data_IF_821761076262
#
_entry.id   IF_821761076262
#
_cell.length_a   1.000
_cell.length_b   1.000
_cell.length_c   1.000
_cell.angle_alpha   90.00
_cell.angle_beta   90.00
_cell.angle_gamma   90.00
#
_symmetry.space_group_name_H-M   'P 1'
#
loop_
_entity.id
_entity.type
_entity.pdbx_description
1 polymer ?
#
# COMPACT_ATOMS: atom_id res chain seq x y z
N UNK A 1 19.10 30.23 5.43
CA UNK A 1 19.18 29.25 5.24
C UNK A 1 18.08 28.30 4.22
N UNK A 2 18.40 27.64 3.08
CA UNK A 2 17.45 26.99 2.23
C UNK A 2 17.49 25.63 2.31
N UNK A 3 16.37 24.62 2.41
CA UNK A 3 16.19 23.42 2.25
C UNK A 3 15.79 23.24 0.61
N UNK A 4 16.21 22.24 0.83
CA UNK A 4 15.95 21.48 -0.76
C UNK A 4 15.14 20.68 -0.80
N UNK A 5 14.16 20.68 -1.80
CA UNK A 5 12.73 20.25 -2.51
C UNK A 5 13.18 18.79 -1.60
N UNK A 6 13.81 17.82 -1.40
CA UNK A 6 14.09 16.31 -0.98
C UNK A 6 14.03 16.69 0.28
N UNK A 7 14.33 17.35 0.86
CA UNK A 7 13.96 17.60 2.49
C UNK A 7 12.65 18.50 3.25
N UNK A 8 11.80 18.89 2.00
CA UNK A 8 10.51 19.17 2.56
C UNK A 8 8.93 18.08 1.91
N UNK A 9 10.09 17.10 0.94
CA UNK A 9 9.15 16.34 0.84
C UNK A 9 8.08 14.67 2.20
N UNK A 10 7.27 15.10 2.36
CA UNK A 10 6.75 14.08 3.31
C UNK A 10 6.46 12.67 2.59
N UNK A 11 7.76 11.86 2.14
CA UNK A 11 7.79 10.60 1.39
C UNK A 11 6.47 10.15 2.24
N UNK A 12 6.57 9.78 3.05
CA UNK A 12 5.27 8.79 4.18
C UNK A 12 4.27 9.12 4.53
N UNK A 13 3.84 10.11 4.40
CA UNK A 13 2.17 11.21 4.19
C UNK A 13 1.24 10.63 2.69
N UNK A 14 2.32 9.97 2.10
CA UNK A 14 1.14 9.38 0.97
C UNK A 14 0.16 8.17 1.24
N UNK A 15 0.87 7.40 2.37
CA UNK A 15 0.04 5.92 2.63
C UNK A 15 -0.95 6.49 3.40
N UNK A 16 -0.88 7.23 4.38
CA UNK A 16 -1.68 7.86 5.80
C UNK A 16 -3.07 8.91 5.02
N UNK A 17 -2.51 9.56 3.66
CA UNK A 17 -3.41 10.09 3.21
C UNK A 17 -4.59 9.34 2.17
N UNK A 18 -4.16 8.39 1.70
CA UNK A 18 -4.44 7.01 0.64
C UNK A 18 -5.15 6.14 1.27
N UNK A 19 -4.57 5.54 2.68
CA UNK A 19 -5.34 4.66 2.90
C UNK A 19 -5.97 4.91 4.11
N UNK A 20 -7.74 4.99 3.52
CA UNK A 20 -8.64 5.42 4.40
C UNK A 20 -9.21 5.40 6.04
N UNK A 21 -8.80 3.53 5.65
CA UNK A 21 -9.12 2.76 7.23
C UNK A 21 -8.13 2.80 7.76
N UNK A 22 -8.38 2.67 9.39
CA UNK A 22 -7.27 2.59 10.28
C UNK A 22 -7.46 1.41 10.33
N UNK A 23 -6.26 1.04 11.02
CA UNK A 23 -6.02 -0.49 11.85
C UNK A 23 -7.44 -0.90 12.80
N UNK A 24 -8.15 0.21 13.02
CA UNK A 24 -9.39 -0.49 14.04
C UNK A 24 -10.59 -0.42 12.87
N UNK A 25 -11.01 0.06 12.69
CA UNK A 25 -11.32 0.54 11.37
C UNK A 25 -11.29 -1.04 10.41
N UNK A 26 -10.90 -1.02 10.03
CA UNK A 26 -10.17 -2.64 9.33
C UNK A 26 -10.68 -4.02 9.84
N UNK A 27 -10.36 -3.72 11.40
CA UNK A 27 -11.03 -4.63 12.10
C UNK A 27 -12.08 -5.18 12.13
N UNK A 28 -13.17 -3.81 12.57
CA UNK A 28 -14.52 -3.80 12.35
C UNK A 28 -15.36 -4.10 11.08
N UNK A 29 -14.30 -3.59 10.36
CA UNK A 29 -14.95 -4.11 8.50
C UNK A 29 -14.69 -5.40 8.09
N UNK A 30 -13.46 -6.12 8.55
CA UNK A 30 -13.07 -7.74 8.68
C UNK A 30 -14.24 -8.60 9.18
N UNK A 31 -14.82 -8.37 10.78
CA UNK A 31 -15.76 -8.97 11.40
C UNK A 31 -16.96 -8.60 10.52
N UNK A 32 -17.61 -7.46 9.86
CA UNK A 32 -18.51 -7.61 9.35
C UNK A 32 -18.71 -8.01 8.31
N UNK A 33 -17.62 -8.81 7.70
CA UNK A 33 -17.48 -9.23 6.42
C UNK A 33 -17.54 -10.56 6.74
N UNK A 34 -17.03 -11.08 8.16
CA UNK A 34 -16.99 -12.54 8.60
C UNK A 34 -15.33 -12.63 7.97
N UNK A 35 -14.59 -12.23 7.87
CA UNK A 35 -12.97 -12.87 7.97
C UNK A 35 -12.21 -12.10 9.20
N UNK A 36 -11.31 -13.03 9.67
CA UNK A 36 -10.47 -13.01 10.89
C UNK A 36 -8.86 -12.12 10.68
N UNK A 37 -8.90 -11.73 9.52
CA UNK A 37 -7.68 -11.12 8.34
C UNK A 37 -7.89 -10.86 7.14
N UNK A 38 -7.30 -9.73 6.69
CA UNK A 38 -7.13 -9.41 4.62
C UNK A 38 -6.79 -10.62 4.52
N UNK A 39 -5.64 -11.58 5.35
CA UNK A 39 -4.92 -12.62 4.31
C UNK A 39 -5.81 -13.59 3.98
N UNK A 40 -6.72 -13.67 5.01
CA UNK A 40 -8.41 -14.79 5.11
C UNK A 40 -9.05 -14.36 4.19
N UNK A 41 -9.49 -12.96 3.85
CA UNK A 41 -10.16 -12.18 3.35
C UNK A 41 -9.92 -12.59 1.62
N UNK A 42 -8.43 -11.87 1.36
CA UNK A 42 -8.23 -12.36 0.10
C UNK A 42 -8.25 -13.81 -0.61
N UNK A 43 -7.93 -14.93 0.54
CA UNK A 43 -7.98 -16.25 0.43
C UNK A 43 -9.44 -16.87 0.13
N UNK A 44 -10.79 -16.10 0.51
CA UNK A 44 -12.24 -16.51 0.20
C UNK A 44 -12.28 -15.64 -1.13
N UNK A 45 -11.78 -15.08 -1.75
CA UNK A 45 -11.76 -13.91 -3.02
C UNK A 45 -11.09 -14.44 -4.45
N UNK A 46 -9.75 -14.84 -4.02
CA UNK A 46 -9.19 -14.96 -5.14
C UNK A 46 -8.52 -16.50 -5.17
N UNK A 47 -8.83 -17.02 -6.25
CA UNK A 47 -8.76 -18.04 -6.66
C UNK A 47 -7.23 -18.91 -6.29
N UNK A 48 -6.38 -19.65 -5.99
CA UNK A 48 -5.39 -20.15 -6.03
C UNK A 48 -4.37 -19.95 -7.10
N UNK A 49 -4.88 -20.29 -7.86
CA UNK A 49 -4.13 -20.52 -9.12
C UNK A 49 -3.52 -19.41 -9.68
N UNK A 50 -4.42 -18.14 -9.55
CA UNK A 50 -4.07 -16.93 -9.79
C UNK A 50 -3.69 -16.01 -8.79
N UNK A 51 -3.49 -16.68 -7.87
CA UNK A 51 -3.14 -15.94 -6.53
C UNK A 51 -1.58 -15.57 -6.66
N UNK A 52 -0.52 -14.06 -6.39
CA UNK A 52 0.82 -14.31 -6.75
C UNK A 52 1.12 -14.44 -5.60
N UNK A 53 2.22 -15.30 -5.35
CA UNK A 53 3.23 -16.32 -4.32
C UNK A 53 3.66 -15.32 -3.65
N UNK A 54 4.45 -14.21 -4.18
CA UNK A 54 5.48 -13.53 -3.55
C UNK A 54 5.57 -11.54 -4.32
N UNK A 55 5.32 -10.58 -3.57
CA UNK A 55 4.87 -9.92 -3.65
C UNK A 55 6.03 -9.40 -5.03
N UNK A 56 5.19 -9.18 -5.52
CA UNK A 56 5.78 -8.28 -6.86
C UNK A 56 6.70 -7.56 -6.69
N UNK A 57 8.09 -7.29 -6.69
CA UNK A 57 9.65 -6.86 -6.44
C UNK A 57 8.64 -5.80 -7.59
N UNK A 58 8.46 -4.42 -7.58
CA UNK A 58 8.20 -3.08 -8.29
C UNK A 58 10.06 -2.72 -8.20
N UNK A 59 10.22 -2.84 -9.19
CA UNK A 59 11.43 -2.07 -9.44
C UNK A 59 11.87 -1.41 -8.23
N UNK A 60 12.53 -1.50 -7.83
CA UNK A 60 12.77 -0.09 -6.52
C UNK A 60 12.84 1.04 -6.83
N UNK A 61 11.72 1.72 -6.66
CA UNK A 61 11.48 3.26 -7.14
C UNK A 61 12.81 3.84 -6.89
N UNK A 62 13.36 4.56 -8.05
CA UNK A 62 14.94 4.44 -7.84
C UNK A 62 14.71 5.98 -7.74
N UNK A 63 14.99 6.36 -7.04
CA UNK A 63 15.44 8.54 -6.50
C UNK A 63 15.57 9.04 -8.21
N UNK A 64 14.99 9.88 -8.70
CA UNK A 64 15.20 9.90 -9.85
C UNK A 64 15.49 9.43 -11.14
N UNK A 65 14.23 8.03 -11.54
CA UNK A 65 14.10 7.96 -12.76
C UNK A 65 13.40 9.09 -13.68
N UNK A 66 14.14 9.38 -15.47
CA UNK A 66 13.52 10.33 -16.10
C UNK A 66 12.41 9.88 -16.19
N UNK A 67 12.12 8.79 -16.33
CA UNK A 67 10.69 8.79 -17.04
C UNK A 67 9.78 9.48 -16.59
N UNK A 68 9.56 10.11 -15.22
CA UNK A 68 8.57 10.87 -14.84
C UNK A 68 8.66 12.67 -15.11
N UNK A 69 9.79 13.12 -16.08
CA UNK A 69 10.02 14.68 -16.61
C UNK A 69 9.88 14.51 -18.13
N UNK A 70 8.55 14.92 -18.23
CA UNK A 70 7.91 15.76 -19.77
C UNK A 70 6.66 16.25 -18.93
#
# INVERSE_FOLDING_TARGET
MTQTLSQLENRDAFIERHIGPDAQQQQEMLKTVGADSLNALIGQIVPQDIQLATHRRWATRLPNSPRWRS
#
